data_IF_047920732759
#
_entry.id   IF_047920732759
#
_cell.length_a   1.000
_cell.length_b   1.000
_cell.length_c   1.000
_cell.angle_alpha   90.00
_cell.angle_beta   90.00
_cell.angle_gamma   90.00
#
_symmetry.space_group_name_H-M   'P 1'
#
loop_
_entity.id
_entity.type
_entity.pdbx_description
1 polymer ?
#
# COMPACT_ATOMS: atom_id res chain seq x y z
N UNK A 1 -16.34 25.60 11.13
CA UNK A 1 -15.62 25.75 9.91
C UNK A 1 -14.20 25.71 10.34
N UNK A 2 -13.48 25.03 9.98
CA UNK A 2 -12.20 24.57 10.41
C UNK A 2 -11.08 25.25 9.39
N UNK A 3 -10.84 26.48 10.10
CA UNK A 3 -9.72 27.05 9.01
C UNK A 3 -8.34 26.23 9.43
N UNK A 4 -6.99 26.45 9.01
CA UNK A 4 -5.47 26.40 9.01
C UNK A 4 -5.34 26.47 10.50
N UNK A 5 -5.40 27.96 11.10
CA UNK A 5 -5.70 28.87 12.58
C UNK A 5 -6.68 28.16 13.37
N UNK A 6 -7.65 28.09 12.74
CA UNK A 6 -8.68 27.71 13.97
C UNK A 6 -8.32 26.07 14.16
N UNK A 7 -7.63 25.02 13.43
CA UNK A 7 -7.11 23.36 13.72
C UNK A 7 -6.09 24.02 14.28
N UNK A 8 -4.81 24.93 13.87
CA UNK A 8 -3.55 25.19 15.03
C UNK A 8 -3.54 24.83 16.14
N UNK A 9 -4.63 25.96 16.28
CA UNK A 9 -5.29 26.07 18.02
C UNK A 9 -6.53 25.18 18.57
N UNK A 10 -6.52 24.92 17.57
CA UNK A 10 -7.75 23.29 18.63
C UNK A 10 -6.57 21.96 18.73
N UNK A 11 -5.42 21.88 18.04
CA UNK A 11 -4.42 21.39 17.78
C UNK A 11 -3.58 21.03 19.10
N UNK A 12 -2.90 22.71 19.04
CA UNK A 12 -2.22 23.18 19.67
C UNK A 12 -2.72 23.42 21.31
N UNK A 13 -3.75 23.15 21.39
CA UNK A 13 -4.81 23.54 22.75
C UNK A 13 -5.07 21.83 23.25
N UNK A 14 -5.15 20.76 22.29
CA UNK A 14 -5.03 19.63 22.40
C UNK A 14 -4.03 18.38 23.05
N UNK A 15 -2.84 19.08 22.23
CA UNK A 15 -1.54 18.39 22.74
C UNK A 15 -0.77 18.35 23.73
N UNK A 16 -1.26 19.50 24.71
CA UNK A 16 -0.99 19.37 25.83
C UNK A 16 -1.50 18.28 26.62
N UNK A 17 -2.68 17.70 26.25
CA UNK A 17 -3.26 16.83 27.26
C UNK A 17 -3.46 15.17 26.99
N UNK A 18 -2.53 14.93 28.01
CA UNK A 18 -1.24 13.85 27.98
C UNK A 18 -2.22 12.55 27.83
N UNK A 19 -3.39 12.60 27.50
CA UNK A 19 -4.43 11.68 26.77
C UNK A 19 -4.99 11.11 25.63
N UNK A 20 -4.44 12.46 24.80
CA UNK A 20 -5.18 12.19 23.20
C UNK A 20 -4.56 11.33 22.54
N UNK A 21 -5.09 9.79 22.41
CA UNK A 21 -4.33 8.72 21.74
C UNK A 21 -5.19 8.55 20.20
N UNK A 22 -6.10 9.28 20.42
CA UNK A 22 -6.37 9.15 18.51
C UNK A 22 -7.29 10.25 18.01
N UNK A 23 -7.03 10.41 16.83
CA UNK A 23 -7.31 11.97 16.15
C UNK A 23 -7.55 11.52 15.09
N UNK A 24 -9.13 11.92 14.33
CA UNK A 24 -9.70 12.07 13.37
C UNK A 24 -10.18 13.33 12.81
N UNK A 25 -9.47 13.81 11.56
CA UNK A 25 -9.86 14.61 10.70
C UNK A 25 -10.97 14.21 9.99
N UNK A 26 -11.86 15.08 9.46
CA UNK A 26 -13.14 14.65 8.67
C UNK A 26 -13.63 15.66 7.64
N UNK A 27 -14.05 15.56 6.55
CA UNK A 27 -14.81 16.18 6.09
C UNK A 27 -14.69 17.92 5.77
N UNK A 28 -13.44 18.15 5.78
CA UNK A 28 -12.75 19.77 5.89
C UNK A 28 -12.92 19.81 4.74
N UNK A 29 -13.33 20.50 3.82
CA UNK A 29 -13.68 21.15 2.66
C UNK A 29 -12.52 22.08 2.51
N UNK A 30 -12.15 23.21 3.55
CA UNK A 30 -11.06 24.02 3.62
C UNK A 30 -9.57 24.17 3.99
N UNK A 31 -9.36 22.48 4.87
CA UNK A 31 -7.97 22.43 4.78
C UNK A 31 -7.05 22.43 3.82
N UNK A 32 -6.09 23.06 3.52
CA UNK A 32 -4.85 23.35 2.48
C UNK A 32 -3.66 22.41 3.08
N UNK A 33 -3.43 22.86 4.46
CA UNK A 33 -2.10 22.32 5.11
C UNK A 33 -3.00 21.66 6.34
N UNK A 34 -1.82 20.59 6.98
CA UNK A 34 -2.36 20.44 8.44
C UNK A 34 -1.13 21.25 9.24
N UNK A 35 -1.44 21.88 10.34
CA UNK A 35 -0.61 22.37 11.09
C UNK A 35 0.52 21.44 11.88
N UNK A 36 1.80 21.92 11.91
CA UNK A 36 3.22 21.48 12.62
C UNK A 36 2.66 21.44 14.10
N UNK A 37 1.80 21.82 14.27
CA UNK A 37 1.37 21.66 15.62
C UNK A 37 0.27 19.99 15.59
N UNK A 38 0.24 19.80 14.54
CA UNK A 38 0.13 18.01 15.05
C UNK A 38 1.53 16.93 15.62
N UNK A 39 2.57 17.35 15.45
CA UNK A 39 3.61 16.45 16.02
C UNK A 39 3.64 16.93 17.52
N UNK A 40 2.62 17.77 18.31
CA UNK A 40 2.93 17.99 19.72
C UNK A 40 2.04 16.65 20.44
N UNK A 41 1.43 15.97 19.54
CA UNK A 41 0.51 15.07 19.94
C UNK A 41 1.17 13.89 20.61
N UNK A 42 2.35 13.86 21.57
CA UNK A 42 2.92 12.70 21.88
C UNK A 42 2.60 11.76 22.45
N UNK A 43 1.41 11.30 22.38
CA UNK A 43 0.60 10.50 22.96
C UNK A 43 -0.46 9.46 21.98
N UNK A 44 -0.56 9.93 20.83
CA UNK A 44 -0.95 9.93 19.46
C UNK A 44 -1.07 8.22 19.17
N UNK A 45 -1.60 7.69 19.12
CA UNK A 45 -2.06 6.01 18.10
C UNK A 45 -2.32 5.60 16.57
N UNK A 46 -3.15 6.82 16.90
CA UNK A 46 -4.14 6.60 15.53
C UNK A 46 -4.15 7.97 15.08
N UNK A 47 -3.92 8.67 13.84
CA UNK A 47 -4.29 9.43 13.17
C UNK A 47 -5.41 8.67 11.69
N UNK A 48 -6.16 9.94 11.21
CA UNK A 48 -6.94 9.41 10.33
C UNK A 48 -7.23 10.83 9.66
N UNK A 49 -7.27 10.69 8.78
CA UNK A 49 -7.13 12.48 7.63
C UNK A 49 -8.39 11.90 6.85
N UNK A 50 -9.94 12.44 6.71
CA UNK A 50 -10.52 11.87 5.66
C UNK A 50 -11.73 12.75 4.99
N UNK A 51 -11.97 12.80 3.45
CA UNK A 51 -12.65 14.04 3.17
C UNK A 51 -12.02 15.18 3.51
N UNK A 52 -10.77 15.31 3.01
CA UNK A 52 -10.38 16.71 2.96
C UNK A 52 -9.69 17.01 1.39
N UNK A 53 -11.08 17.33 0.18
CA UNK A 53 -10.54 17.45 -0.92
C UNK A 53 -9.59 18.50 -1.06
N UNK A 54 -9.09 19.56 -0.54
CA UNK A 54 -7.84 20.74 -0.77
C UNK A 54 -7.12 20.65 0.18
N UNK A 55 -6.81 19.36 0.97
CA UNK A 55 -5.09 19.15 1.58
C UNK A 55 -3.98 18.73 0.73
N UNK A 56 -3.10 19.87 0.76
CA UNK A 56 -1.90 19.43 -0.14
C UNK A 56 -1.01 19.09 0.07
N UNK A 57 -0.70 19.36 1.18
CA UNK A 57 0.83 18.96 1.94
C UNK A 57 0.29 18.87 3.44
N UNK A 58 0.95 17.60 4.18
CA UNK A 58 1.07 17.44 5.04
C UNK A 58 2.43 17.54 6.16
N UNK A 59 3.15 18.18 7.17
CA UNK A 59 3.64 18.68 8.09
C UNK A 59 4.49 17.60 8.03
N UNK A 60 5.93 18.12 8.66
CA UNK A 60 6.97 17.33 8.30
C UNK A 60 7.34 16.83 9.97
N UNK A 61 6.65 17.87 10.69
CA UNK A 61 6.27 17.48 12.34
C UNK A 61 5.22 15.98 12.53
N UNK A 62 4.62 15.25 11.23
CA UNK A 62 4.21 14.15 11.93
C UNK A 62 4.83 13.30 11.99
N UNK A 63 6.46 13.04 11.57
CA UNK A 63 7.28 12.34 11.91
C UNK A 63 7.81 12.47 13.62
N UNK A 64 7.28 13.43 14.58
CA UNK A 64 7.64 13.24 15.92
C UNK A 64 6.51 12.49 16.51
N UNK A 65 5.40 11.74 15.68
CA UNK A 65 4.46 10.78 16.30
C UNK A 65 4.47 9.61 16.33
N UNK A 66 5.85 9.24 17.91
CA UNK A 66 6.80 7.89 18.11
C UNK A 66 5.77 7.32 18.51
N UNK A 67 5.13 7.47 19.28
CA UNK A 67 3.96 6.43 19.76
C UNK A 67 2.95 6.26 18.03
N UNK A 68 2.80 6.77 17.16
CA UNK A 68 1.63 6.43 16.35
C UNK A 68 1.74 5.03 15.41
N UNK A 69 0.66 4.25 15.83
CA UNK A 69 0.34 2.78 15.33
C UNK A 69 -0.31 2.58 14.02
N UNK A 70 -1.19 4.01 13.87
CA UNK A 70 -2.12 3.69 12.72
C UNK A 70 -1.79 5.25 11.83
N UNK A 71 -1.60 5.10 10.78
CA UNK A 71 -1.94 6.14 9.92
C UNK A 71 -2.72 6.32 8.64
N UNK A 72 -4.15 6.63 8.68
CA UNK A 72 -5.09 6.69 7.36
C UNK A 72 -5.32 8.05 6.75
N UNK A 73 -5.58 7.69 5.29
CA UNK A 73 -5.56 9.08 4.53
C UNK A 73 -6.60 8.82 3.98
N UNK A 74 -7.99 9.49 3.47
CA UNK A 74 -8.89 8.89 2.97
C UNK A 74 -9.33 10.17 1.71
N UNK A 75 -10.06 10.13 0.63
CA UNK A 75 -10.11 11.05 -0.41
C UNK A 75 -9.58 12.81 -0.26
N UNK A 76 -8.32 12.35 0.05
CA UNK A 76 -7.60 13.85 -0.09
C UNK A 76 -7.17 13.73 -1.33
N UNK A 77 -7.80 14.16 -2.13
CA UNK A 77 -7.73 14.53 -3.88
C UNK A 77 -7.12 15.58 -4.36
N UNK A 78 -6.38 16.58 -3.64
CA UNK A 78 -4.72 17.35 -3.99
C UNK A 78 -3.74 16.57 -3.18
N UNK A 79 -3.28 15.80 -2.40
CA UNK A 79 -2.61 15.26 -1.79
C UNK A 79 -1.24 14.65 -2.42
N UNK A 80 -0.19 15.32 -2.82
CA UNK A 80 0.73 14.69 -4.04
C UNK A 80 1.37 13.89 -3.45
N UNK A 81 2.06 13.75 -1.57
CA UNK A 81 2.92 13.06 -0.96
C UNK A 81 3.16 13.31 0.14
N UNK A 82 3.83 11.92 0.97
CA UNK A 82 3.77 12.04 2.44
C UNK A 82 4.85 12.99 3.03
N UNK A 83 4.60 13.10 3.98
CA UNK A 83 6.47 13.99 4.18
C UNK A 83 7.44 13.08 4.31
N UNK A 84 8.55 13.78 3.74
CA UNK A 84 9.82 13.11 3.98
C UNK A 84 10.28 12.32 5.49
N UNK A 85 9.49 13.13 6.11
CA UNK A 85 10.05 12.40 7.60
C UNK A 85 9.34 11.26 8.55
N UNK A 86 8.28 11.27 7.13
CA UNK A 86 7.47 9.52 7.45
C UNK A 86 8.09 8.77 8.11
N UNK A 87 9.51 8.09 8.05
CA UNK A 87 10.47 7.37 8.09
C UNK A 87 10.46 7.04 9.61
N UNK A 88 10.29 8.15 10.17
CA UNK A 88 10.78 8.58 11.67
C UNK A 88 9.56 8.21 12.99
N UNK A 89 8.70 7.33 12.34
CA UNK A 89 7.44 6.74 13.01
C UNK A 89 7.56 5.34 13.35
N UNK A 90 8.70 4.99 14.47
CA UNK A 90 8.64 4.01 14.75
C UNK A 90 8.03 2.89 15.03
N UNK A 91 6.83 3.25 15.65
CA UNK A 91 6.11 2.41 16.36
C UNK A 91 4.40 2.54 14.55
N UNK A 92 4.97 2.54 13.80
CA UNK A 92 3.75 2.70 12.79
C UNK A 92 3.69 1.16 12.41
N UNK A 93 2.47 0.38 12.58
CA UNK A 93 2.04 -0.72 12.19
C UNK A 93 1.35 -0.82 10.93
N UNK A 94 0.44 0.11 10.52
CA UNK A 94 -0.42 0.29 9.54
C UNK A 94 -0.18 1.47 8.90
N UNK A 95 -0.14 1.75 7.70
CA UNK A 95 -0.35 2.54 6.88
C UNK A 95 -1.77 2.49 5.68
N UNK A 96 -2.52 3.29 5.42
CA UNK A 96 -3.30 3.49 4.59
C UNK A 96 -3.82 4.59 3.66
N UNK A 97 -3.99 4.59 2.49
CA UNK A 97 -3.54 5.54 1.33
C UNK A 97 -4.98 5.16 0.50
N UNK A 98 -6.25 6.04 0.56
CA UNK A 98 -6.96 5.86 -0.40
C UNK A 98 -8.04 6.52 -0.76
N UNK A 99 -8.30 6.67 -2.09
CA UNK A 99 -8.93 8.01 -2.87
C UNK A 99 -8.05 9.17 -2.96
N UNK A 100 -6.40 9.16 -2.83
CA UNK A 100 -5.93 10.45 -2.99
C UNK A 100 -5.74 10.95 -4.69
N UNK A 101 -5.85 11.19 -5.48
CA UNK A 101 -6.28 10.75 -6.76
C UNK A 101 -4.84 11.34 -6.82
N UNK A 102 -4.66 12.83 -6.66
CA UNK A 102 -3.10 13.73 -6.65
C UNK A 102 -2.12 12.80 -6.36
N UNK A 103 -1.86 11.78 -5.40
CA UNK A 103 -0.86 11.24 -4.77
C UNK A 103 0.26 10.61 -5.69
N UNK A 104 1.22 11.38 -6.08
CA UNK A 104 2.58 10.76 -6.94
C UNK A 104 3.45 9.55 -6.28
N UNK A 105 3.70 9.47 -5.48
CA UNK A 105 4.82 8.74 -4.33
C UNK A 105 5.26 8.86 -2.92
N UNK A 106 5.03 7.49 -2.60
CA UNK A 106 5.83 7.59 -1.36
C UNK A 106 7.13 8.08 -0.93
N UNK A 107 7.58 8.26 -0.20
CA UNK A 107 8.55 8.75 0.36
C UNK A 107 10.18 7.80 -0.04
N UNK A 108 11.38 7.78 0.00
CA UNK A 108 12.18 7.40 0.36
C UNK A 108 12.38 6.62 1.80
N UNK A 109 12.12 7.12 2.75
CA UNK A 109 11.98 7.48 4.06
C UNK A 109 10.77 6.19 4.65
N UNK A 110 10.44 5.87 3.53
CA UNK A 110 9.44 4.28 3.85
C UNK A 110 9.95 3.02 4.28
N UNK A 111 10.73 2.78 4.30
CA UNK A 111 11.93 2.04 4.63
C UNK A 111 12.30 1.82 5.60
N UNK A 112 12.70 2.86 6.28
CA UNK A 112 12.84 3.06 7.66
C UNK A 112 11.88 2.88 8.72
N UNK A 113 10.77 2.40 8.38
CA UNK A 113 9.15 2.14 9.11
C UNK A 113 9.04 0.34 9.47
N UNK A 114 10.42 0.59 10.48
CA UNK A 114 10.43 -1.23 10.97
C UNK A 114 9.57 -1.95 11.69
N UNK A 115 8.26 -0.97 12.08
CA UNK A 115 7.24 -1.78 12.70
C UNK A 115 6.10 -2.49 11.31
N UNK A 116 6.09 -1.86 10.42
CA UNK A 116 5.39 -1.57 9.50
C UNK A 116 4.89 -3.11 9.27
N UNK A 117 3.69 -3.80 9.51
CA UNK A 117 3.40 -4.63 9.00
C UNK A 117 1.85 -4.69 7.88
N UNK A 118 1.21 -3.54 7.66
CA UNK A 118 0.19 -3.55 6.47
C UNK A 118 0.07 -1.81 6.20
N UNK A 119 0.54 -2.39 4.76
CA UNK A 119 0.76 -1.42 3.66
C UNK A 119 -0.80 -1.23 2.62
N UNK A 120 -1.56 -0.30 2.84
CA UNK A 120 -2.65 -0.18 1.68
C UNK A 120 -2.71 1.08 0.89
N UNK A 121 -2.47 0.83 -0.58
CA UNK A 121 -2.71 1.96 -1.18
C UNK A 121 -3.91 1.71 -2.53
N UNK A 122 -4.75 2.53 -2.12
CA UNK A 122 -5.97 1.99 -3.16
C UNK A 122 -6.62 3.50 -3.82
N UNK A 123 -7.25 3.41 -4.99
CA UNK A 123 -7.82 4.67 -5.49
C UNK A 123 -6.54 5.97 -6.20
N UNK A 124 -5.49 5.75 -6.21
CA UNK A 124 -4.36 6.97 -6.27
C UNK A 124 -4.00 6.92 -7.48
N UNK A 125 -4.86 7.87 -8.40
CA UNK A 125 -4.44 7.52 -9.90
C UNK A 125 -3.26 8.36 -10.48
N UNK A 126 -2.63 9.15 -9.99
CA UNK A 126 -1.08 9.48 -10.06
C UNK A 126 0.16 8.90 -9.25
N UNK A 127 -0.08 7.58 -8.52
CA UNK A 127 1.14 6.77 -8.48
C UNK A 127 1.67 6.36 -9.61
N UNK A 128 3.10 6.75 -9.57
CA UNK A 128 3.67 5.77 -11.04
C UNK A 128 4.54 4.47 -10.29
N UNK A 129 4.85 4.82 -9.46
CA UNK A 129 6.33 3.87 -8.62
C UNK A 129 6.14 3.72 -7.23
N UNK A 130 6.31 2.81 -6.82
CA UNK A 130 6.76 2.84 -5.44
C UNK A 130 8.07 2.58 -5.12
N UNK A 131 9.10 3.44 -3.41
CA UNK A 131 10.34 3.42 -3.32
C UNK A 131 11.17 2.40 -3.44
N UNK A 132 12.07 2.41 -4.11
CA UNK A 132 13.24 0.69 -3.88
C UNK A 132 13.50 0.76 -2.03
N UNK A 133 12.92 1.61 -1.49
CA UNK A 133 13.53 1.42 -0.11
C UNK A 133 12.26 0.89 0.64
N UNK A 134 11.37 0.01 -0.36
CA UNK A 134 10.16 -0.35 -0.07
C UNK A 134 10.48 -2.00 0.78
N UNK A 135 11.61 -2.53 -0.20
CA UNK A 135 11.77 -3.65 0.35
C UNK A 135 13.04 -3.97 1.81
N UNK A 136 13.14 -2.24 2.11
CA UNK A 136 13.63 -2.57 3.93
C UNK A 136 12.94 -2.73 4.47
N UNK A 137 11.50 -3.04 4.37
CA UNK A 137 10.07 -3.34 5.65
C UNK A 137 10.45 -4.41 5.96
N UNK A 138 11.22 -4.61 7.48
CA UNK A 138 11.48 -6.54 7.26
C UNK A 138 10.16 -6.69 8.08
N UNK A 139 9.24 -6.26 8.63
CA UNK A 139 7.74 -6.81 8.91
C UNK A 139 6.73 -6.60 8.20
N UNK A 140 6.89 -5.89 7.11
CA UNK A 140 5.51 -5.95 6.13
C UNK A 140 5.53 -7.26 5.99
N UNK A 141 3.84 -7.70 6.19
CA UNK A 141 3.02 -9.04 6.26
C UNK A 141 2.02 -8.89 4.97
N UNK A 142 1.57 -7.75 5.17
CA UNK A 142 0.42 -7.36 3.67
C UNK A 142 0.81 -6.13 2.86
N UNK A 143 0.67 -6.29 1.88
CA UNK A 143 1.11 -5.48 1.06
C UNK A 143 -0.12 -5.33 0.06
N UNK A 144 -1.14 -4.35 0.07
CA UNK A 144 -2.43 -3.79 -0.82
C UNK A 144 -2.08 -3.11 -1.77
N UNK A 145 -2.53 -2.81 -3.24
CA UNK A 145 -2.38 -2.04 -3.90
C UNK A 145 -3.21 -2.42 -5.46
N UNK A 146 -4.01 -1.42 -5.52
CA UNK A 146 -5.03 -1.56 -5.80
C UNK A 146 -5.82 -0.02 -6.78
N UNK A 147 -6.64 -0.04 -7.84
CA UNK A 147 -7.07 0.90 -8.45
C UNK A 147 -6.25 2.10 -9.05
N UNK A 148 -4.88 1.99 -8.92
CA UNK A 148 -3.42 2.59 -9.54
C UNK A 148 -3.36 2.70 -10.74
N UNK A 149 -4.41 3.17 -11.75
CA UNK A 149 -4.05 3.37 -13.28
C UNK A 149 -2.57 3.68 -13.32
N UNK A 150 -1.84 4.62 -12.98
CA UNK A 150 -0.49 4.84 -13.63
C UNK A 150 0.64 4.29 -12.90
N UNK A 151 0.28 3.04 -12.35
CA UNK A 151 1.62 2.15 -11.43
C UNK A 151 1.44 1.20 -12.56
N UNK A 152 2.90 1.49 -13.08
CA UNK A 152 3.02 0.48 -14.68
C UNK A 152 4.34 -0.61 -13.91
N UNK A 153 5.13 -0.62 -12.97
CA UNK A 153 5.79 -1.27 -12.15
C UNK A 153 5.78 -1.17 -10.76
N UNK A 154 6.39 -2.16 -10.31
CA UNK A 154 6.42 -2.47 -8.77
C UNK A 154 8.59 -2.12 -8.84
N UNK A 155 8.55 -2.19 -7.86
CA UNK A 155 10.05 -1.98 -7.72
C UNK A 155 10.82 -3.40 -7.45
N UNK A 156 11.94 -3.41 -7.84
CA UNK A 156 12.44 -5.10 -7.72
C UNK A 156 12.72 -5.26 -6.53
N UNK A 157 13.37 -4.19 -5.52
CA UNK A 157 13.04 -4.40 -3.79
C UNK A 157 12.01 -5.44 -3.24
N UNK A 158 11.06 -5.34 -4.18
CA UNK A 158 10.19 -5.56 -3.72
C UNK A 158 9.81 -7.33 -3.47
N UNK A 159 10.90 -8.00 -3.65
CA UNK A 159 11.62 -9.36 -4.23
C UNK A 159 11.97 -9.63 -2.15
N UNK A 160 12.45 -8.54 -1.62
CA UNK A 160 13.21 -8.16 -0.44
C UNK A 160 12.61 -8.41 0.92
N UNK A 161 11.43 -8.50 0.49
CA UNK A 161 10.32 -8.25 1.73
C UNK A 161 9.97 -9.63 2.35
N UNK A 162 11.04 -10.24 3.32
CA UNK A 162 11.15 -11.33 3.88
C UNK A 162 9.84 -11.89 4.64
N UNK A 163 8.64 -11.07 5.22
CA UNK A 163 7.90 -11.22 6.13
C UNK A 163 6.81 -11.30 5.33
N UNK A 164 6.27 -10.83 4.07
CA UNK A 164 5.61 -10.81 3.18
C UNK A 164 4.43 -11.89 3.01
N UNK A 165 3.49 -12.11 3.70
CA UNK A 165 2.00 -13.29 3.96
C UNK A 165 1.00 -13.11 2.92
N UNK A 166 0.86 -11.88 2.51
CA UNK A 166 -0.14 -11.49 1.81
C UNK A 166 0.23 -10.56 0.50
N UNK A 167 -0.13 -10.50 -0.65
CA UNK A 167 0.05 -9.18 -2.01
C UNK A 167 -1.08 -9.29 -2.46
N UNK A 168 -1.56 -8.24 -2.52
CA UNK A 168 -2.92 -7.85 -3.65
C UNK A 168 -2.40 -7.24 -4.48
N UNK A 169 -2.54 -6.79 -5.91
CA UNK A 169 -2.02 -6.18 -6.81
C UNK A 169 -3.38 -6.25 -7.79
N UNK A 170 -3.59 -5.23 -8.09
CA UNK A 170 -4.60 -4.80 -9.14
C UNK A 170 -4.94 -3.15 -9.76
N UNK A 171 -3.70 -3.44 -10.74
CA UNK A 171 -3.79 -1.69 -11.26
C UNK A 171 -3.87 -2.22 -12.89
N UNK A 172 -4.58 -1.68 -13.62
CA UNK A 172 -5.10 -2.05 -15.29
C UNK A 172 -3.91 -1.88 -15.78
N UNK A 173 -2.52 -0.86 -15.36
CA UNK A 173 -1.62 -0.25 -16.08
C UNK A 173 -0.51 -1.30 -16.00
N UNK A 174 -0.37 -2.11 -15.05
CA UNK A 174 0.72 -2.94 -14.54
C UNK A 174 1.53 -3.84 -15.64
N UNK A 175 2.72 -3.63 -16.27
CA UNK A 175 3.25 -4.64 -17.23
C UNK A 175 4.09 -5.55 -16.77
N UNK A 176 4.59 -5.81 -15.59
CA UNK A 176 4.90 -6.89 -15.31
C UNK A 176 4.82 -6.84 -13.69
N UNK A 177 5.40 -8.30 -12.90
CA UNK A 177 5.26 -8.16 -11.94
C UNK A 177 7.01 -8.31 -11.68
N UNK A 178 8.00 -8.02 -10.47
CA UNK A 178 9.49 -8.01 -10.72
C UNK A 178 9.91 -9.62 -10.52
N UNK A 179 10.99 -9.56 -11.42
CA UNK A 179 11.97 -11.06 -11.59
C UNK A 179 11.95 -11.85 -9.85
N UNK A 180 12.51 -11.31 -8.90
CA UNK A 180 12.75 -11.32 -7.36
C UNK A 180 11.60 -11.88 -6.62
N UNK A 181 10.22 -11.65 -7.32
CA UNK A 181 8.97 -12.50 -6.45
C UNK A 181 9.32 -13.60 -6.07
N UNK A 182 9.97 -14.39 -6.75
CA UNK A 182 10.90 -15.70 -6.01
C UNK A 182 11.70 -16.01 -4.80
N UNK A 183 12.12 -14.79 -4.34
CA UNK A 183 12.35 -14.41 -2.77
C UNK A 183 11.38 -14.52 -1.68
N UNK A 184 10.53 -14.18 -1.81
CA UNK A 184 9.14 -13.80 -0.84
C UNK A 184 8.76 -15.50 -0.64
N UNK A 185 10.15 -15.95 0.10
CA UNK A 185 9.45 -17.49 0.90
C UNK A 185 8.13 -17.80 1.58
N UNK A 186 7.58 -16.58 2.07
CA UNK A 186 6.77 -16.59 3.14
C UNK A 186 5.47 -16.26 2.49
N UNK A 187 5.23 -16.09 1.45
CA UNK A 187 4.18 -15.31 0.23
C UNK A 187 3.16 -16.53 0.25
N UNK A 188 2.06 -16.81 0.97
CA UNK A 188 0.98 -17.48 1.18
C UNK A 188 0.00 -17.13 -0.13
N UNK A 189 -0.62 -15.92 -0.39
CA UNK A 189 -1.91 -15.28 -0.80
C UNK A 189 -1.45 -14.20 -1.74
N UNK A 190 -1.65 -14.61 -3.26
CA UNK A 190 -1.28 -14.17 -3.84
C UNK A 190 -2.68 -13.76 -4.75
N UNK A 191 -2.88 -12.05 -4.78
CA UNK A 191 -4.01 -11.97 -5.60
C UNK A 191 -3.59 -11.04 -6.30
N UNK A 192 -4.06 -11.03 -7.94
CA UNK A 192 -3.98 -9.85 -9.13
C UNK A 192 -5.39 -9.96 -9.84
N UNK A 193 -5.55 -9.01 -9.73
CA UNK A 193 -7.02 -8.40 -10.47
C UNK A 193 -7.01 -7.61 -11.06
N UNK A 194 -7.77 -7.43 -12.42
CA UNK A 194 -7.52 -6.49 -13.66
C UNK A 194 -6.40 -5.30 -13.85
N UNK A 195 -5.58 -6.13 -13.68
CA UNK A 195 -4.58 -5.68 -14.68
C UNK A 195 -4.30 -6.50 -16.18
N UNK A 196 -4.68 -5.48 -16.70
CA UNK A 196 -5.21 -5.73 -17.97
C UNK A 196 -3.86 -5.79 -18.86
N UNK A 197 -2.96 -4.95 -18.77
CA UNK A 197 -1.62 -4.71 -19.97
C UNK A 197 -0.67 -6.07 -18.77
N UNK A 198 -0.70 -6.61 -17.69
CA UNK A 198 0.09 -8.04 -17.73
C UNK A 198 -0.04 -8.76 -18.94
N UNK A 199 1.02 -8.77 -19.65
CA UNK A 199 1.04 -9.97 -20.48
C UNK A 199 1.22 -11.34 -19.87
N UNK A 200 2.78 -11.39 -19.07
CA UNK A 200 3.38 -12.84 -18.90
C UNK A 200 3.56 -12.32 -17.22
N UNK A 201 3.08 -14.07 -16.63
CA UNK A 201 3.63 -13.92 -14.79
C UNK A 201 5.17 -14.57 -14.91
N UNK A 202 6.02 -14.38 -13.85
CA UNK A 202 7.39 -14.39 -14.22
C UNK A 202 7.16 -15.93 -13.72
N UNK A 203 8.55 -16.98 -14.30
CA UNK A 203 8.68 -18.28 -14.20
C UNK A 203 9.34 -18.36 -12.61
N UNK A 204 9.47 -17.48 -11.84
CA UNK A 204 10.25 -17.35 -10.53
C UNK A 204 8.91 -17.56 -9.05
N UNK A 205 7.21 -17.31 -9.78
CA UNK A 205 6.41 -17.99 -9.27
C UNK A 205 6.29 -19.15 -9.05
N UNK A 206 7.04 -20.05 -9.36
CA UNK A 206 6.91 -21.47 -9.05
C UNK A 206 7.75 -22.26 -8.46
N UNK A 207 8.85 -21.55 -7.68
CA UNK A 207 9.12 -21.65 -6.38
C UNK A 207 8.25 -21.35 -5.36
N UNK A 208 7.62 -20.19 -5.33
CA UNK A 208 6.56 -20.09 -4.09
C UNK A 208 5.74 -21.02 -3.65
N UNK A 209 5.47 -21.35 -2.86
CA UNK A 209 4.66 -22.12 -1.82
C UNK A 209 3.39 -21.52 -1.17
N UNK A 210 2.48 -21.02 -2.54
CA UNK A 210 1.27 -20.29 -2.62
C UNK A 210 0.16 -21.14 -1.96
N UNK A 211 -1.19 -20.92 -0.83
CA UNK A 211 -2.08 -21.32 -0.37
C UNK A 211 -2.68 -21.21 -1.21
N UNK A 212 -2.64 -19.80 -1.63
CA UNK A 212 -3.94 -18.96 -2.48
C UNK A 212 -3.24 -18.45 -3.72
N UNK A 213 -4.23 -18.55 -4.79
CA UNK A 213 -3.58 -18.08 -6.05
C UNK A 213 -4.60 -17.50 -6.61
N UNK A 214 -5.36 -16.14 -6.71
CA UNK A 214 -6.71 -15.41 -7.78
C UNK A 214 -5.89 -14.76 -8.41
N UNK A 215 -6.12 -14.98 -9.84
CA UNK A 215 -5.86 -14.38 -10.94
C UNK A 215 -7.59 -13.69 -11.63
N UNK A 216 -7.69 -12.27 -11.61
CA UNK A 216 -8.86 -11.57 -12.00
C UNK A 216 -8.74 -10.78 -13.18
N UNK A 217 -9.44 -11.10 -14.42
CA UNK A 217 -9.77 -10.16 -15.38
C UNK A 217 -8.71 -9.77 -16.02
N UNK A 218 -8.15 -10.61 -16.91
CA UNK A 218 -6.85 -10.90 -17.15
C UNK A 218 -6.90 -10.89 -19.16
N UNK A 219 -7.35 -9.79 -19.45
CA UNK A 219 -7.22 -9.76 -21.20
C UNK A 219 -6.37 -10.19 -21.88
N UNK A 220 -5.37 -9.77 -21.42
CA UNK A 220 -3.51 -10.19 -22.23
C UNK A 220 -2.95 -11.09 -22.07
N UNK A 221 -3.37 -12.01 -20.85
CA UNK A 221 -2.95 -13.72 -20.06
C UNK A 221 -1.94 -14.07 -21.05
N UNK A 222 -0.70 -14.42 -21.57
CA UNK A 222 -0.58 -15.42 -22.75
C UNK A 222 -0.32 -16.88 -21.91
N UNK A 223 0.22 -16.51 -20.87
CA UNK A 223 0.58 -17.52 -20.19
C UNK A 223 0.56 -18.03 -18.94
N UNK A 224 0.07 -18.80 -18.14
CA UNK A 224 0.63 -18.60 -16.33
C UNK A 224 2.00 -19.96 -16.51
N UNK A 225 3.04 -19.66 -15.65
CA UNK A 225 4.14 -20.54 -15.26
C UNK A 225 3.78 -22.17 -15.52
N UNK A 226 4.34 -22.43 -16.39
CA UNK A 226 3.16 -24.14 -16.31
C UNK A 226 4.31 -25.07 -15.57
N UNK A 227 5.19 -24.56 -14.54
CA UNK A 227 5.87 -25.52 -13.67
C UNK A 227 5.48 -24.73 -12.43
N UNK A 228 4.43 -24.19 -12.18
CA UNK A 228 4.08 -23.48 -10.88
C UNK A 228 3.02 -24.99 -10.10
N UNK A 229 4.27 -25.22 -9.03
CA UNK A 229 3.59 -26.61 -8.55
C UNK A 229 2.00 -26.08 -7.68
N UNK A 230 1.50 -26.42 -7.92
CA UNK A 230 -0.18 -25.97 -7.71
C UNK A 230 -0.40 -27.38 -6.71
N UNK A 231 0.23 -28.22 -6.19
CA UNK A 231 0.10 -29.13 -5.22
C UNK A 231 -0.28 -28.91 -3.96
N UNK A 232 0.55 -27.85 -3.43
CA UNK A 232 0.19 -27.24 -2.33
C UNK A 232 -0.51 -25.91 -2.38
N UNK A 233 -1.50 -25.67 -3.38
CA UNK A 233 -2.51 -24.83 -3.42
C UNK A 233 -3.86 -24.89 -2.87
N UNK A 234 -4.00 -24.24 -1.80
CA UNK A 234 -5.39 -24.61 -1.61
C UNK A 234 -6.85 -24.34 -2.57
N UNK A 235 -6.43 -22.60 -2.78
CA UNK A 235 -7.40 -22.04 -3.94
C UNK A 235 -6.12 -21.81 -4.84
N UNK A 236 -7.10 -21.94 -5.90
CA UNK A 236 -6.59 -21.64 -7.42
C UNK A 236 -8.09 -21.16 -7.79
N UNK A 237 -7.82 -19.85 -7.94
CA UNK A 237 -8.92 -19.26 -9.30
C UNK A 237 -8.38 -18.64 -9.79
N UNK A 238 -8.67 -18.85 -11.73
CA UNK A 238 -8.55 -18.44 -12.87
C UNK A 238 -9.97 -17.87 -13.03
N UNK A 239 -9.90 -16.83 -13.78
CA UNK A 239 -11.32 -15.89 -13.41
C UNK A 239 -10.95 -15.25 -14.94
N UNK A 240 -11.96 -14.90 -16.25
CA UNK A 240 -12.02 -13.93 -17.32
C UNK A 240 -10.76 -13.93 -17.99
N UNK A 241 -9.51 -14.92 -18.16
CA UNK A 241 -8.87 -14.90 -18.96
C UNK A 241 -8.50 -15.33 -19.86
N UNK A 242 -9.13 -14.74 -21.63
CA UNK A 242 -9.58 -14.78 -22.48
C UNK A 242 -8.41 -15.69 -23.20
N UNK A 243 -7.11 -15.11 -23.40
CA UNK A 243 -5.93 -15.43 -24.21
C UNK A 243 -4.83 -16.22 -23.77
N UNK A 244 -5.57 -16.87 -22.54
CA UNK A 244 -4.77 -17.53 -21.76
C UNK A 244 -4.98 -19.23 -22.60
N UNK A 245 -3.63 -19.45 -23.13
CA UNK A 245 -3.16 -20.92 -23.87
C UNK A 245 -3.21 -22.00 -23.03
N UNK A 246 -2.17 -21.85 -21.89
CA UNK A 246 -2.10 -22.99 -21.21
C UNK A 246 -2.06 -22.75 -19.80
N UNK A 247 -3.33 -23.69 -19.04
CA UNK A 247 -3.38 -23.86 -17.36
C UNK A 247 -3.18 -25.60 -17.50
N UNK A 248 -1.65 -25.99 -17.12
CA UNK A 248 -1.56 -27.60 -16.80
C UNK A 248 -2.28 -27.96 -15.76
N UNK A 249 -3.39 -28.26 -15.91
CA UNK A 249 -4.27 -29.19 -14.95
C UNK A 249 -3.01 -30.23 -13.87
N UNK A 250 -2.65 -29.52 -13.07
CA UNK A 250 -2.14 -30.51 -11.86
C UNK A 250 -3.64 -30.58 -11.34
N UNK A 251 -3.80 -31.68 -10.79
CA UNK A 251 -5.31 -31.98 -10.32
C UNK A 251 -6.02 -31.77 -8.79
N UNK A 252 -6.58 -30.41 -9.21
CA UNK A 252 -7.33 -29.84 -7.99
C UNK A 252 -8.29 -31.15 -7.69
N UNK A 253 -8.10 -31.48 -6.60
CA UNK A 253 -9.41 -32.42 -5.42
C UNK A 253 -10.61 -31.40 -4.89
N UNK A 254 -11.64 -31.81 -5.95
CA UNK A 254 -13.23 -31.42 -5.54
C UNK A 254 -13.91 -29.81 -5.68
#
# INVERSE_FOLDING_TARGET
MNTPEKLSNKVGQVGHRENLWKLSISDSEKLEILPETVGQLECLQYLKIGGCPNLKVLPDSIGQLEKLESFTIVGCEKLEKLPGTLGQLKGLYELEITGCAKFKLLPDSLGQLKCLQRLNIVGCEKLETLPETLGKLERLSNLEIRDCPNLTSLPMSLGKLKCLLSLFIGCANLKALPEDVRTLERLWHLTIMGCETLEVLPETLVRLKLQTLIIRSYVNLKAVPMSLKLDEVETLMIVDCQYLKSVTRCACKY
#
